data_IF_714717976880
#
_entry.id   IF_714717976880
#
_cell.length_a   1.000
_cell.length_b   1.000
_cell.length_c   1.000
_cell.angle_alpha   90.00
_cell.angle_beta   90.00
_cell.angle_gamma   90.00
#
_symmetry.space_group_name_H-M   'P 1'
#
loop_
_entity.id
_entity.type
_entity.pdbx_description
1 polymer ?
#
# COMPACT_ATOMS: atom_id res chain seq x y z
N UNK A 1 12.43 45.66 11.13
CA UNK A 1 13.53 44.49 10.60
C UNK A 1 13.20 42.58 10.95
N UNK A 2 12.50 42.76 11.98
CA UNK A 2 12.46 41.51 12.83
C UNK A 2 11.29 41.10 12.72
N UNK A 3 9.24 41.71 12.62
CA UNK A 3 8.37 40.86 11.88
C UNK A 3 7.89 40.71 10.95
N UNK A 4 8.90 41.84 9.89
CA UNK A 4 8.38 40.90 8.11
C UNK A 4 9.41 39.68 8.12
N UNK A 5 10.21 39.08 8.42
CA UNK A 5 11.04 37.57 8.78
C UNK A 5 9.76 37.01 9.18
N UNK A 6 9.41 37.18 10.47
CA UNK A 6 8.78 36.52 11.12
C UNK A 6 7.58 36.26 9.91
N UNK A 7 6.62 36.89 9.56
CA UNK A 7 5.60 37.13 8.77
C UNK A 7 5.42 36.60 7.43
N UNK A 8 7.04 36.47 6.61
CA UNK A 8 6.99 35.25 5.66
C UNK A 8 7.69 34.03 5.68
N UNK A 9 8.12 33.96 7.01
CA UNK A 9 8.06 32.40 7.65
C UNK A 9 6.98 31.81 7.75
N UNK A 10 5.48 32.21 8.14
CA UNK A 10 4.77 32.12 8.59
C UNK A 10 3.80 31.81 7.21
N UNK A 11 3.70 32.74 6.38
CA UNK A 11 3.22 32.49 4.89
C UNK A 11 3.90 31.12 4.04
N UNK A 12 5.10 31.08 4.73
CA UNK A 12 6.14 29.59 3.74
C UNK A 12 5.32 27.74 4.62
N UNK A 13 4.66 28.31 5.90
CA UNK A 13 4.51 27.17 6.09
C UNK A 13 2.57 26.99 5.67
N UNK A 14 2.07 27.51 5.72
CA UNK A 14 0.20 27.93 5.38
C UNK A 14 0.62 27.12 2.99
N UNK A 15 1.81 26.53 2.59
CA UNK A 15 1.96 26.33 1.71
C UNK A 15 2.51 24.70 1.51
N UNK A 16 2.38 24.01 2.47
CA UNK A 16 2.10 22.51 2.24
C UNK A 16 1.29 21.90 1.97
N UNK A 17 0.91 21.08 0.35
CA UNK A 17 -0.06 19.95 0.31
C UNK A 17 -0.28 19.04 1.07
N UNK A 18 -1.49 18.68 1.89
CA UNK A 18 -1.75 17.77 1.92
C UNK A 18 -2.16 16.76 1.10
N UNK A 19 -0.86 15.18 0.74
CA UNK A 19 -1.33 14.89 -0.56
C UNK A 19 -1.46 13.35 0.03
N UNK A 20 -2.28 12.62 -0.68
CA UNK A 20 -3.15 11.73 -0.70
C UNK A 20 -2.71 10.34 -1.74
N UNK A 21 -1.43 9.31 -1.40
CA UNK A 21 -1.46 8.53 -2.78
C UNK A 21 -2.08 6.89 -2.17
N UNK A 22 -2.81 6.41 -3.26
CA UNK A 22 -3.40 4.85 -3.08
C UNK A 22 -2.94 4.06 -4.01
N UNK A 23 -3.01 2.80 -3.70
CA UNK A 23 -2.75 1.67 -4.25
C UNK A 23 -4.16 1.50 -4.60
N UNK A 24 -4.49 1.04 -5.67
CA UNK A 24 -5.66 0.59 -6.43
C UNK A 24 -6.11 -1.15 -6.56
N UNK A 25 -6.01 -1.88 -5.75
CA UNK A 25 -5.72 -3.78 -5.98
C UNK A 25 -7.12 -3.80 -7.19
N UNK A 26 -6.62 -4.73 -7.85
CA UNK A 26 -7.66 -4.95 -8.84
C UNK A 26 -7.68 -6.83 -8.85
N UNK A 27 -6.81 -6.99 -8.03
CA UNK A 27 -6.83 -8.70 -7.85
C UNK A 27 -6.17 -8.77 -6.15
N UNK A 28 -6.61 -9.37 -5.31
CA UNK A 28 -7.40 -10.44 -5.37
C UNK A 28 -8.62 -9.38 -5.14
N UNK A 29 -10.01 -8.88 -5.55
CA UNK A 29 -11.48 -8.81 -5.34
C UNK A 29 -12.38 -9.54 -3.95
N UNK A 30 -13.82 -9.05 -3.71
CA UNK A 30 -14.61 -9.74 -2.68
C UNK A 30 -14.47 -11.45 -3.29
N UNK A 31 -14.94 -11.57 -4.75
CA UNK A 31 -15.43 -12.87 -5.16
C UNK A 31 -13.91 -13.95 -5.71
N UNK A 32 -12.82 -13.41 -5.22
CA UNK A 32 -11.94 -14.25 -5.56
C UNK A 32 -11.01 -14.82 -4.25
N UNK A 33 -10.64 -16.15 -4.25
CA UNK A 33 -10.50 -16.92 -3.83
C UNK A 33 -8.76 -17.54 -3.74
N UNK A 34 -8.01 -17.00 -3.14
CA UNK A 34 -6.67 -17.31 -3.12
C UNK A 34 -6.51 -19.33 -1.81
N UNK A 35 -6.74 -20.20 -2.35
CA UNK A 35 -6.07 -21.09 -1.47
C UNK A 35 -4.66 -21.24 -1.38
N UNK A 36 -4.22 -21.99 0.16
CA UNK A 36 -3.51 -22.02 0.59
C UNK A 36 -2.47 -23.08 0.05
N UNK A 37 -0.83 -23.25 -0.02
CA UNK A 37 0.04 -23.89 -0.73
C UNK A 37 0.08 -23.68 -2.23
N UNK A 38 -1.03 -22.79 -2.35
CA UNK A 38 -1.20 -22.35 -4.58
C UNK A 38 -1.03 -21.02 -4.68
N UNK A 39 -0.35 -20.61 -5.86
CA UNK A 39 -0.05 -19.21 -6.53
C UNK A 39 -1.23 -18.03 -6.55
N UNK A 40 -1.13 -17.22 -6.17
CA UNK A 40 -1.97 -16.10 -5.52
C UNK A 40 -1.75 -15.19 -6.51
N UNK A 41 -2.13 -14.40 -7.22
CA UNK A 41 -1.74 -12.92 -7.87
C UNK A 41 -2.35 -11.82 -7.04
N UNK A 42 -1.59 -10.57 -7.09
CA UNK A 42 -1.81 -9.78 -6.38
C UNK A 42 -1.84 -8.70 -7.63
N UNK A 43 -2.30 -7.20 -8.00
CA UNK A 43 -2.64 -6.49 -9.23
C UNK A 43 -3.42 -5.34 -8.89
N UNK A 44 -2.65 -4.40 -9.16
CA UNK A 44 -3.34 -3.13 -8.70
C UNK A 44 -3.13 -2.18 -10.02
N UNK A 45 -3.76 -0.78 -10.25
CA UNK A 45 -3.74 0.10 -10.92
C UNK A 45 -3.59 1.95 -10.62
N UNK A 46 -2.58 2.25 -11.14
CA UNK A 46 -2.63 3.91 -10.72
C UNK A 46 -3.50 4.56 -11.10
N UNK A 47 -4.47 5.71 -10.20
CA UNK A 47 -5.93 5.90 -10.63
C UNK A 47 -5.79 7.07 -11.43
N UNK A 48 -4.15 7.89 -11.74
CA UNK A 48 -4.01 8.54 -12.29
C UNK A 48 -4.00 9.79 -11.94
N UNK A 49 -4.15 10.23 -10.67
CA UNK A 49 -4.09 10.86 -9.63
C UNK A 49 -2.65 11.62 -8.67
N UNK A 50 -2.40 12.65 -9.00
CA UNK A 50 -1.06 13.12 -8.33
C UNK A 50 -1.38 12.51 -6.66
N UNK A 51 -0.93 12.61 -5.51
CA UNK A 51 0.91 11.30 -6.10
C UNK A 51 0.47 10.50 -6.74
N UNK A 52 1.20 10.03 -7.92
CA UNK A 52 1.40 8.55 -8.63
C UNK A 52 1.68 8.03 -7.53
N UNK A 53 1.69 6.36 -7.96
CA UNK A 53 2.37 4.99 -7.47
C UNK A 53 4.20 5.50 -7.42
N UNK A 54 4.30 5.99 -8.63
CA UNK A 54 5.80 6.48 -8.60
C UNK A 54 6.54 7.55 -7.50
N UNK A 55 5.61 8.60 -6.74
CA UNK A 55 6.05 8.69 -5.52
C UNK A 55 5.95 8.25 -4.12
N UNK A 56 5.07 6.99 -4.19
CA UNK A 56 5.21 6.15 -3.44
C UNK A 56 6.01 5.28 -3.44
N UNK A 57 6.55 4.76 -3.79
CA UNK A 57 8.05 3.70 -3.90
C UNK A 57 7.81 2.55 -3.56
N UNK A 58 8.62 2.11 -2.38
CA UNK A 58 8.71 0.51 -1.45
C UNK A 58 7.72 0.29 -0.76
N UNK A 59 6.98 -1.13 -0.48
CA UNK A 59 5.53 -0.68 0.25
C UNK A 59 5.99 -2.15 0.88
N UNK A 60 5.82 -2.08 1.99
CA UNK A 60 5.77 -3.74 2.52
C UNK A 60 4.21 -4.14 2.68
N UNK A 61 4.03 -5.37 2.63
CA UNK A 61 2.61 -6.23 2.00
C UNK A 61 2.56 -7.29 3.51
N UNK A 62 1.53 -7.19 3.37
CA UNK A 62 1.41 -8.31 4.75
C UNK A 62 -0.10 -9.22 4.47
N UNK A 63 -0.79 -10.49 4.56
CA UNK A 63 -1.27 -11.25 4.51
C UNK A 63 -2.28 -11.18 6.17
N UNK A 64 -3.24 -10.69 5.95
CA UNK A 64 -4.30 -10.08 7.27
C UNK A 64 -5.02 -10.97 7.61
N UNK A 65 -6.19 -11.67 8.84
CA UNK A 65 -7.36 -12.51 9.12
C UNK A 65 -8.24 -10.93 8.69
N UNK A 66 -9.59 -11.61 8.81
CA UNK A 66 -10.32 -10.80 9.37
C UNK A 66 -10.58 -9.89 10.46
N UNK A 67 -9.64 -10.17 11.73
CA UNK A 67 -9.05 -8.80 12.81
C UNK A 67 -8.17 -8.25 12.60
N UNK A 68 -7.73 -8.07 11.58
CA UNK A 68 -6.36 -6.98 10.67
C UNK A 68 -5.03 -7.82 11.64
N UNK A 69 -5.23 -8.89 12.36
CA UNK A 69 -4.08 -9.79 13.09
C UNK A 69 -3.43 -10.28 11.66
N UNK A 70 -1.75 -9.84 11.24
CA UNK A 70 -0.99 -10.48 10.73
C UNK A 70 -0.66 -11.75 10.60
N UNK A 71 -1.07 -12.52 9.81
CA UNK A 71 -1.03 -14.13 9.73
C UNK A 71 0.36 -14.63 8.92
N UNK A 72 0.75 -13.42 7.95
CA UNK A 72 1.94 -13.72 6.71
C UNK A 72 2.45 -12.44 6.43
N UNK A 73 3.58 -12.41 7.09
CA UNK A 73 4.29 -11.14 5.98
C UNK A 73 5.13 -11.70 4.80
N UNK A 74 4.67 -10.97 3.75
CA UNK A 74 5.43 -11.19 2.44
C UNK A 74 6.47 -10.19 2.01
N UNK A 75 7.08 -10.64 0.74
CA UNK A 75 8.41 -9.38 -0.10
C UNK A 75 7.83 -8.20 0.13
N UNK A 76 8.40 -7.17 0.79
CA UNK A 76 8.51 -5.86 0.14
C UNK A 76 8.46 -6.07 -1.14
N UNK A 77 7.31 -4.58 -1.67
CA UNK A 77 7.38 -4.40 -3.31
C UNK A 77 7.18 -2.94 -3.53
N UNK A 78 8.23 -2.48 -4.63
CA UNK A 78 8.07 -1.23 -4.98
C UNK A 78 7.18 -1.05 -6.49
N UNK A 79 6.26 -0.22 -5.28
CA UNK A 79 4.81 0.18 -6.25
C UNK A 79 5.15 1.23 -7.34
N UNK A 80 6.19 1.89 -7.16
CA UNK A 80 6.54 2.62 -8.30
C UNK A 80 6.84 2.57 -9.65
N UNK A 81 7.34 0.72 -9.73
CA UNK A 81 7.55 0.35 -11.01
C UNK A 81 7.11 -1.12 -11.58
N UNK A 82 6.09 -1.43 -10.20
CA UNK A 82 5.18 -2.81 -10.36
C UNK A 82 3.92 -3.02 -10.31
N UNK A 83 3.10 -3.78 -10.94
CA UNK A 83 1.73 -3.61 -10.87
C UNK A 83 0.81 -4.94 -10.25
N UNK A 84 1.66 -5.66 -10.11
CA UNK A 84 1.56 -6.90 -10.02
C UNK A 84 2.52 -7.71 -9.02
N UNK A 85 2.03 -8.82 -8.14
CA UNK A 85 3.27 -9.94 -7.68
C UNK A 85 2.23 -10.78 -7.67
N UNK A 86 3.32 -12.18 -7.33
CA UNK A 86 2.85 -13.28 -6.90
C UNK A 86 3.40 -13.59 -5.42
N UNK A 87 2.10 -14.36 -4.56
CA UNK A 87 2.89 -15.23 -3.37
C UNK A 87 1.84 -16.10 -3.09
N UNK A 88 2.29 -17.19 -2.48
CA UNK A 88 1.68 -18.58 -1.99
C UNK A 88 1.26 -18.24 -0.78
N UNK A 89 0.20 -18.22 -0.41
CA UNK A 89 -0.04 -18.10 0.74
C UNK A 89 -0.29 -19.34 2.50
N UNK A 90 0.66 -19.46 2.77
CA UNK A 90 0.77 -20.26 3.86
C UNK A 90 -0.24 -21.48 4.30
N UNK A 91 -0.26 -22.59 4.56
CA UNK A 91 -1.40 -23.35 4.47
C UNK A 91 -1.78 -22.78 6.70
N UNK A 92 -0.59 -22.84 7.38
CA UNK A 92 -0.46 -22.77 8.67
C UNK A 92 -1.36 -21.13 9.15
N UNK A 93 -1.23 -20.15 8.15
CA UNK A 93 -2.00 -18.48 8.09
C UNK A 93 -3.22 -18.55 8.57
N UNK A 94 -4.15 -19.52 8.62
CA UNK A 94 -5.95 -19.43 8.60
C UNK A 94 -5.77 -19.92 10.37
N UNK A 95 -6.61 -19.22 10.77
CA UNK A 95 -7.12 -20.22 11.91
C UNK A 95 -7.67 -21.44 12.13
N UNK A 96 -8.03 -22.08 11.12
CA UNK A 96 -8.48 -23.44 10.77
C UNK A 96 -6.89 -24.43 10.23
N UNK A 97 -5.65 -23.86 10.39
CA UNK A 97 -4.36 -24.59 10.18
C UNK A 97 -3.69 -25.51 11.10
N UNK A 98 -4.59 -25.63 12.50
CA UNK A 98 -3.63 -25.97 13.81
C UNK A 98 -5.08 -27.34 14.17
#
# INVERSE_FOLDING_TARGET
MSAFKTLVSLALLVSTRLVQASVYVTNPVQSTVCHAGQSCQVEWVDNGQSPLLSDIGECTVGLYNGEMLLAQSLTSVNVADTHSFTFTPDASAGGNGG
#
